data_IF_232487506567
#
_entry.id   IF_232487506567
#
_cell.length_a   1.000
_cell.length_b   1.000
_cell.length_c   1.000
_cell.angle_alpha   90.00
_cell.angle_beta   90.00
_cell.angle_gamma   90.00
#
_symmetry.space_group_name_H-M   'P 1'
#
loop_
_entity.id
_entity.type
_entity.pdbx_description
1 polymer ?
#
# COMPACT_ATOMS: atom_id res chain seq x y z
N UNK A 1 -25.39 9.36 -19.22
CA UNK A 1 -25.02 9.24 -17.50
C UNK A 1 -24.95 7.71 -17.26
N UNK A 2 -23.53 7.91 -16.57
CA UNK A 2 -23.01 6.43 -15.80
C UNK A 2 -24.10 5.72 -15.01
N UNK A 3 -24.92 4.75 -15.45
CA UNK A 3 -25.86 4.61 -14.23
C UNK A 3 -25.17 4.32 -12.54
N UNK A 4 -24.00 3.69 -12.13
CA UNK A 4 -23.08 3.48 -11.37
C UNK A 4 -21.81 4.77 -11.09
N UNK A 5 -21.82 5.97 -11.40
CA UNK A 5 -21.43 6.81 -10.78
C UNK A 5 -22.52 7.64 -10.22
N UNK A 6 -21.69 7.71 -8.29
CA UNK A 6 -22.97 8.67 -7.84
C UNK A 6 -22.38 10.43 -7.90
N UNK A 7 -23.38 10.71 -8.09
CA UNK A 7 -23.13 12.55 -8.27
C UNK A 7 -23.05 12.38 -6.34
N UNK A 8 -22.34 14.34 -6.22
CA UNK A 8 -22.33 14.55 -4.32
C UNK A 8 -23.18 15.02 -3.68
N UNK A 9 -24.50 15.08 -4.44
CA UNK A 9 -25.97 14.69 -3.56
C UNK A 9 -25.85 13.58 -3.03
N UNK A 10 -25.48 12.16 -3.37
CA UNK A 10 -25.85 10.98 -3.09
C UNK A 10 -24.97 10.50 -1.50
N UNK A 11 -24.13 11.65 -0.74
CA UNK A 11 -23.34 11.43 0.32
C UNK A 11 -24.25 11.14 1.31
N UNK A 12 -25.96 11.46 1.99
CA UNK A 12 -26.27 10.67 2.99
C UNK A 12 -26.55 9.22 2.85
N UNK A 13 -26.57 8.62 1.29
CA UNK A 13 -26.83 7.29 1.33
C UNK A 13 -25.73 6.55 1.34
N UNK A 14 -24.77 7.00 0.70
CA UNK A 14 -23.45 6.42 0.99
C UNK A 14 -23.23 6.37 2.43
N UNK A 15 -23.18 7.40 3.11
CA UNK A 15 -22.91 7.28 4.43
C UNK A 15 -23.86 6.02 5.50
N UNK A 16 -25.02 6.13 4.89
CA UNK A 16 -25.98 5.20 5.52
C UNK A 16 -26.00 3.78 5.38
N UNK A 17 -25.10 3.52 4.24
CA UNK A 17 -24.79 2.00 4.23
C UNK A 17 -23.41 1.91 4.64
N UNK A 18 -22.34 2.86 4.60
CA UNK A 18 -21.74 3.24 5.55
C UNK A 18 -21.73 2.55 7.00
N UNK A 19 -22.37 3.49 7.45
CA UNK A 19 -22.47 2.85 8.83
C UNK A 19 -23.26 1.64 9.43
N UNK A 20 -24.33 0.96 8.54
CA UNK A 20 -24.80 -0.04 8.46
C UNK A 20 -23.42 -1.31 7.85
N UNK A 21 -22.50 -1.65 7.18
CA UNK A 21 -21.77 -2.08 6.30
C UNK A 21 -20.69 -2.16 7.21
N UNK A 22 -20.43 -1.61 7.81
CA UNK A 22 -19.24 -1.51 9.15
C UNK A 22 -19.70 -1.37 10.19
N UNK A 23 -20.39 -1.42 10.26
CA UNK A 23 -21.15 -1.53 11.98
C UNK A 23 -20.53 -0.63 13.05
N UNK A 24 -20.78 0.37 12.21
CA UNK A 24 -20.09 1.86 13.22
C UNK A 24 -21.34 2.72 13.77
N UNK A 25 -21.22 3.24 14.87
CA UNK A 25 -22.30 4.05 15.18
C UNK A 25 -22.07 5.42 14.66
N UNK A 26 -22.88 6.29 14.82
CA UNK A 26 -22.64 7.84 13.58
C UNK A 26 -22.47 8.36 14.88
N UNK A 27 -21.57 9.22 13.81
CA UNK A 27 -20.95 10.88 15.22
C UNK A 27 -20.08 11.52 14.09
N UNK A 28 -20.01 13.02 14.44
CA UNK A 28 -19.92 13.74 13.84
C UNK A 28 -18.25 13.78 12.59
N UNK A 29 -17.70 13.23 14.06
CA UNK A 29 -16.11 12.89 13.37
C UNK A 29 -16.02 11.67 12.46
N UNK A 30 -16.69 10.96 12.72
CA UNK A 30 -16.70 10.22 11.18
C UNK A 30 -17.64 10.30 10.03
N UNK A 31 -18.73 11.18 10.11
CA UNK A 31 -19.46 11.78 8.75
C UNK A 31 -18.24 12.76 8.31
N UNK A 32 -17.44 13.68 8.78
CA UNK A 32 -17.01 14.36 8.82
C UNK A 32 -15.33 13.59 7.93
N UNK A 33 -15.20 12.50 8.45
CA UNK A 33 -13.90 11.89 7.96
C UNK A 33 -14.42 11.03 6.57
N UNK A 34 -15.19 10.64 6.37
CA UNK A 34 -16.12 9.34 5.21
C UNK A 34 -16.08 10.67 4.31
N UNK A 35 -16.81 12.24 4.40
CA UNK A 35 -17.01 12.92 3.08
C UNK A 35 -15.94 13.50 2.98
N UNK A 36 -14.96 14.33 3.37
CA UNK A 36 -13.51 14.09 3.11
C UNK A 36 -13.49 13.05 1.69
N UNK A 37 -12.94 11.73 2.13
CA UNK A 37 -12.79 10.90 1.35
C UNK A 37 -13.32 10.83 0.01
N UNK A 38 -14.83 11.06 0.34
CA UNK A 38 -15.90 11.11 -0.48
C UNK A 38 -15.57 12.08 -1.74
N UNK A 39 -15.60 13.50 -1.00
CA UNK A 39 -15.19 14.43 -2.25
C UNK A 39 -14.10 14.46 -2.49
N UNK A 40 -13.03 13.51 -2.62
CA UNK A 40 -12.03 12.58 -3.47
C UNK A 40 -11.91 11.89 -4.18
N UNK A 41 -12.74 10.98 -3.71
CA UNK A 41 -13.03 9.97 -4.64
C UNK A 41 -13.82 9.85 -5.45
N UNK A 42 -13.61 8.71 -6.93
CA UNK A 42 -14.69 8.38 -7.67
C UNK A 42 -15.41 7.45 -7.04
N UNK A 43 -16.78 7.94 -6.94
CA UNK A 43 -17.83 7.21 -6.23
C UNK A 43 -18.41 6.20 -6.72
N UNK A 44 -18.67 5.06 -6.14
CA UNK A 44 -18.85 3.97 -7.41
C UNK A 44 -20.46 3.52 -6.69
N UNK A 45 -21.94 3.40 -7.12
CA UNK A 45 -22.73 2.89 -6.24
C UNK A 45 -24.11 2.77 -7.55
N UNK A 46 -25.21 1.42 -6.60
CA UNK A 46 -26.15 0.88 -7.36
C UNK A 46 -27.07 1.37 -6.44
N UNK A 47 -28.04 1.92 -6.79
CA UNK A 47 -28.95 2.75 -6.32
C UNK A 47 -30.38 1.80 -7.06
N UNK A 48 -31.24 1.48 -5.95
CA UNK A 48 -32.51 0.75 -5.71
C UNK A 48 -32.95 1.64 -5.06
N UNK A 49 -34.52 2.44 -5.89
CA UNK A 49 -35.38 3.49 -5.64
C UNK A 49 -34.31 4.61 -4.63
N UNK A 50 -34.87 4.67 -3.53
CA UNK A 50 -34.30 6.03 -2.85
C UNK A 50 -32.63 5.23 -1.86
N UNK A 51 -32.44 4.39 -1.90
CA UNK A 51 -31.42 3.63 -0.80
C UNK A 51 -30.24 3.39 -2.19
N UNK A 52 -29.00 3.17 -1.48
CA UNK A 52 -27.86 2.86 -2.11
C UNK A 52 -27.77 0.87 -1.92
N UNK A 53 -27.77 0.27 -2.62
CA UNK A 53 -27.94 -1.56 -2.35
C UNK A 53 -26.49 -1.95 -2.50
N UNK A 54 -25.21 -1.14 -3.55
CA UNK A 54 -23.99 -1.35 -3.51
C UNK A 54 -23.10 -0.14 -3.40
N UNK A 55 -21.74 -0.10 -3.27
CA UNK A 55 -21.38 1.14 -3.48
C UNK A 55 -20.03 1.01 -2.99
N UNK A 56 -18.97 1.23 -3.78
CA UNK A 56 -17.52 1.65 -3.33
C UNK A 56 -16.63 2.94 -3.97
N UNK A 57 -15.84 3.15 -3.32
CA UNK A 57 -14.90 4.63 -3.36
C UNK A 57 -13.82 3.78 -4.33
N UNK A 58 -13.07 4.65 -5.47
CA UNK A 58 -12.27 4.35 -6.38
C UNK A 58 -10.94 6.00 -5.95
N UNK A 59 -10.40 5.55 -5.04
CA UNK A 59 -9.53 7.25 -4.64
C UNK A 59 -8.10 7.23 -5.63
N UNK A 60 -8.16 8.27 -6.22
CA UNK A 60 -7.20 8.70 -7.06
C UNK A 60 -6.25 9.01 -6.00
N UNK A 61 -5.10 8.23 -6.23
CA UNK A 61 -3.57 8.43 -5.01
C UNK A 61 -2.68 8.75 -6.38
N UNK A 62 -1.19 8.79 -5.75
CA UNK A 62 0.28 8.50 -6.59
C UNK A 62 0.70 7.45 -5.54
N UNK A 63 1.76 6.80 -5.79
CA UNK A 63 2.91 6.21 -5.32
C UNK A 63 4.03 6.35 -6.04
N UNK A 64 5.08 6.12 -4.89
CA UNK A 64 6.55 6.11 -5.50
C UNK A 64 6.98 4.65 -5.19
N UNK A 65 7.08 4.14 -6.76
CA UNK A 65 7.81 3.01 -6.55
C UNK A 65 9.00 2.76 -7.28
N UNK A 66 9.77 2.71 -6.65
CA UNK A 66 11.78 2.98 -6.60
C UNK A 66 11.89 4.35 -7.82
N UNK A 67 11.69 5.38 -6.69
CA UNK A 67 11.58 6.78 -7.84
C UNK A 67 10.87 6.61 -9.11
N UNK A 68 10.04 6.08 -9.40
CA UNK A 68 8.88 6.02 -10.73
C UNK A 68 7.79 6.47 -9.63
N UNK A 69 7.10 7.68 -10.58
CA UNK A 69 5.85 8.20 -9.82
C UNK A 69 4.97 7.16 -11.08
N UNK A 70 3.72 6.57 -10.18
CA UNK A 70 2.87 5.76 -11.00
C UNK A 70 1.15 6.81 -10.38
N UNK A 71 0.45 6.77 -11.24
CA UNK A 71 -0.88 7.30 -10.50
C UNK A 71 -1.69 5.73 -10.27
N UNK A 72 -2.05 5.73 -8.86
CA UNK A 72 -2.73 4.35 -8.21
C UNK A 72 -4.04 4.78 -7.81
N UNK A 73 -5.22 4.39 -7.87
CA UNK A 73 -6.67 4.32 -7.18
C UNK A 73 -6.81 3.39 -5.88
N UNK A 74 -6.76 3.85 -4.82
CA UNK A 74 -7.18 2.90 -3.88
C UNK A 74 -8.55 2.51 -3.99
N UNK A 75 -8.97 1.52 -3.84
CA UNK A 75 -10.30 0.53 -3.57
C UNK A 75 -10.96 1.29 -2.15
N UNK A 76 -11.51 1.52 -1.68
CA UNK A 76 -12.26 1.40 -0.17
C UNK A 76 -13.78 1.46 0.10
N UNK A 77 -14.06 1.04 1.13
CA UNK A 77 -15.42 1.03 1.38
C UNK A 77 -16.44 0.37 0.70
N UNK A 78 -15.65 -0.77 -0.14
CA UNK A 78 -17.02 -1.88 -0.65
C UNK A 78 -17.78 -2.53 -0.05
N UNK A 79 -18.89 -1.88 -0.20
CA UNK A 79 -20.35 -2.34 0.25
C UNK A 79 -21.41 -3.15 -0.56
N UNK A 80 -22.17 -4.11 0.10
CA UNK A 80 -22.93 -4.06 -0.13
C UNK A 80 -24.40 -4.41 0.89
N UNK A 81 -26.09 -3.92 0.82
CA UNK A 81 -26.73 -4.11 1.33
C UNK A 81 -27.19 -5.32 1.46
N UNK A 82 -27.50 -6.11 2.90
CA UNK A 82 -27.61 -7.65 2.39
C UNK A 82 -29.28 -8.13 1.92
N UNK A 83 -30.15 -7.29 1.71
CA UNK A 83 -31.11 -7.39 0.55
C UNK A 83 -31.49 -7.37 -0.13
N UNK A 84 -29.52 -6.68 -0.92
CA UNK A 84 -29.33 -7.00 -2.11
C UNK A 84 -28.40 -7.53 -2.58
N UNK A 85 -27.71 -7.93 -1.21
CA UNK A 85 -26.64 -9.35 -1.32
C UNK A 85 -26.56 -10.47 -2.22
N UNK A 86 -25.69 -11.06 -2.63
CA UNK A 86 -25.62 -12.42 -3.53
C UNK A 86 -25.76 -11.85 -5.21
N UNK A 87 -26.12 -10.77 -5.59
CA UNK A 87 -26.80 -10.66 -6.61
C UNK A 87 -25.58 -10.00 -7.75
N UNK A 88 -24.54 -9.74 -7.17
CA UNK A 88 -23.21 -9.22 -8.00
C UNK A 88 -23.01 -7.96 -8.26
N UNK A 89 -23.59 -7.31 -7.35
CA UNK A 89 -23.00 -5.82 -7.64
C UNK A 89 -22.31 -5.10 -7.52
N UNK A 90 -21.71 -5.61 -5.99
CA UNK A 90 -20.06 -4.90 -5.74
C UNK A 90 -18.95 -6.19 -6.79
N UNK A 91 -19.33 -6.36 -7.29
CA UNK A 91 -18.59 -7.04 -8.45
C UNK A 91 -18.72 -6.23 -9.87
N UNK A 92 -19.85 -5.85 -9.80
CA UNK A 92 -20.31 -4.75 -11.54
C UNK A 92 -19.47 -3.75 -10.87
N UNK A 93 -19.33 -2.64 -9.78
CA UNK A 93 -18.95 -2.02 -9.43
C UNK A 93 -17.47 -2.26 -9.54
N UNK A 94 -16.89 -3.32 -9.11
CA UNK A 94 -15.29 -3.46 -9.30
C UNK A 94 -14.93 -3.17 -10.84
N UNK A 95 -15.42 -4.43 -11.42
CA UNK A 95 -15.62 -4.30 -12.97
C UNK A 95 -15.15 -3.12 -13.66
N UNK A 96 -16.39 -2.01 -13.40
CA UNK A 96 -16.69 -0.51 -13.70
C UNK A 96 -14.98 0.28 -13.32
N UNK A 97 -15.14 0.39 -12.05
CA UNK A 97 -13.82 1.18 -11.64
C UNK A 97 -12.55 0.51 -12.37
N UNK A 98 -12.52 -1.07 -12.26
CA UNK A 98 -11.01 -1.09 -13.08
C UNK A 98 -11.15 -0.82 -15.03
N UNK A 99 -12.24 -0.74 -15.29
CA UNK A 99 -12.24 0.35 -16.94
C UNK A 99 -12.01 1.46 -16.90
N UNK A 100 -12.73 2.06 -16.04
CA UNK A 100 -12.69 3.72 -15.69
C UNK A 100 -11.43 4.29 -15.89
N UNK A 101 -10.51 3.31 -14.80
CA UNK A 101 -9.20 3.08 -14.03
C UNK A 101 -8.32 3.36 -15.41
N UNK A 102 -8.58 2.26 -16.17
CA UNK A 102 -7.86 1.99 -17.90
C UNK A 102 -7.64 3.10 -18.63
N UNK A 103 -9.53 3.25 -18.70
CA UNK A 103 -9.48 4.81 -19.72
C UNK A 103 -8.69 6.32 -19.55
N UNK A 104 -8.34 6.17 -17.34
CA UNK A 104 -7.89 7.14 -17.36
C UNK A 104 -6.36 7.12 -17.25
N UNK A 105 -6.24 6.17 -17.84
CA UNK A 105 -4.77 5.94 -17.68
C UNK A 105 -3.69 5.93 -16.26
N UNK A 106 -4.57 5.20 -15.47
CA UNK A 106 -4.68 4.84 -13.73
C UNK A 106 -3.46 3.39 -13.95
N UNK A 107 -2.11 3.11 -13.86
CA UNK A 107 -1.62 2.11 -13.93
C UNK A 107 -1.59 0.67 -12.28
N UNK A 108 -1.68 1.17 -11.36
CA UNK A 108 -2.07 0.39 -10.28
C UNK A 108 -3.36 0.79 -9.42
N UNK A 109 -3.84 -0.27 -8.84
CA UNK A 109 -4.51 0.04 -7.80
C UNK A 109 -4.34 -0.88 -6.92
N UNK A 110 -4.95 -0.53 -5.42
CA UNK A 110 -4.54 -1.18 -4.05
C UNK A 110 -5.60 -1.11 -3.13
N UNK A 111 -5.90 -1.94 -2.03
CA UNK A 111 -7.08 -2.27 -1.47
C UNK A 111 -6.63 -2.87 -0.19
N UNK A 112 -7.45 -2.98 1.33
CA UNK A 112 -7.28 -3.59 2.21
C UNK A 112 -8.74 -4.36 1.45
N UNK A 113 -7.85 -5.94 1.48
CA UNK A 113 -9.18 -6.69 1.49
C UNK A 113 -9.77 -7.12 3.01
N UNK A 114 -11.36 -6.99 2.90
CA UNK A 114 -11.87 -8.20 3.96
C UNK A 114 -12.02 -9.99 3.39
N UNK A 115 -11.72 -9.57 2.10
CA UNK A 115 -11.48 -11.25 1.61
C UNK A 115 -10.44 -11.24 0.63
N UNK A 116 -9.11 -11.89 0.61
CA UNK A 116 -8.31 -12.09 -0.24
C UNK A 116 -9.16 -12.92 -1.08
N UNK A 117 -9.78 -14.14 -1.08
CA UNK A 117 -10.55 -14.45 -2.51
C UNK A 117 -11.11 -13.82 -3.44
N UNK A 118 -12.02 -13.31 -2.69
CA UNK A 118 -12.88 -12.17 -3.53
C UNK A 118 -12.08 -11.63 -4.17
N UNK A 119 -11.27 -10.64 -3.82
CA UNK A 119 -10.28 -9.09 -4.70
C UNK A 119 -9.66 -10.05 -5.82
N UNK A 120 -9.26 -11.52 -5.56
CA UNK A 120 -8.50 -12.32 -6.58
C UNK A 120 -8.88 -12.75 -7.78
N UNK A 121 -10.60 -12.40 -7.48
CA UNK A 121 -10.94 -12.84 -9.17
C UNK A 121 -11.00 -11.47 -10.16
N UNK A 122 -10.32 -10.06 -9.30
CA UNK A 122 -10.25 -9.08 -10.22
C UNK A 122 -8.78 -8.86 -10.29
N UNK A 123 -8.16 -10.00 -10.33
CA UNK A 123 -6.66 -9.49 -11.01
C UNK A 123 -5.64 -9.05 -9.36
N UNK A 124 -6.17 -8.98 -8.19
CA UNK A 124 -5.77 -7.94 -7.09
C UNK A 124 -4.54 -9.53 -6.60
N UNK A 125 -3.65 -9.20 -6.14
CA UNK A 125 -2.76 -10.14 -5.14
C UNK A 125 -2.18 -9.16 -3.81
N UNK A 126 -1.75 -10.01 -2.99
CA UNK A 126 -1.38 -9.33 -2.00
C UNK A 126 0.19 -9.54 -2.33
N UNK A 127 0.85 -8.05 -1.61
CA UNK A 127 2.23 -7.32 -1.87
C UNK A 127 2.82 -7.18 -0.74
N UNK A 128 1.73 -6.51 0.03
CA UNK A 128 2.01 -5.58 1.25
C UNK A 128 2.13 -6.64 2.27
N UNK A 129 3.11 -6.55 3.19
CA UNK A 129 3.05 -7.30 5.00
C UNK A 129 3.59 -6.29 5.88
N UNK A 130 2.94 -5.96 7.11
CA UNK A 130 3.74 -5.27 7.73
C UNK A 130 4.53 -6.72 9.12
N UNK A 131 5.28 -6.14 10.06
CA UNK A 131 5.44 -6.37 10.90
C UNK A 131 5.27 -6.10 11.76
N UNK A 132 4.46 -6.34 13.10
CA UNK A 132 3.60 -6.18 14.30
C UNK A 132 5.13 -6.25 15.55
N UNK A 133 6.04 -5.79 15.88
CA UNK A 133 7.06 -5.73 16.86
C UNK A 133 6.89 -5.40 18.07
N UNK A 134 6.73 -6.55 18.80
CA UNK A 134 6.04 -6.10 20.41
C UNK A 134 7.64 -6.54 21.36
N UNK A 135 7.93 -5.31 22.07
CA UNK A 135 8.50 -5.34 23.11
C UNK A 135 8.17 -5.04 24.61
N UNK A 136 8.76 -5.72 25.65
CA UNK A 136 8.30 -5.38 27.04
C UNK A 136 9.28 -4.18 27.79
N UNK A 137 8.45 -3.62 28.44
CA UNK A 137 9.16 -2.47 28.99
C UNK A 137 10.35 -2.86 29.78
N UNK A 138 10.43 -4.54 30.12
CA UNK A 138 11.92 -4.68 30.80
C UNK A 138 12.88 -4.98 29.93
N UNK A 139 12.65 -5.42 28.61
CA UNK A 139 13.28 -5.78 27.70
C UNK A 139 13.83 -4.83 26.75
N UNK A 140 13.43 -3.41 26.90
CA UNK A 140 13.84 -2.55 26.09
C UNK A 140 15.12 -2.45 26.27
N UNK A 141 15.61 -1.95 24.58
CA UNK A 141 17.49 -2.07 24.69
C UNK A 141 18.21 -0.90 25.15
N UNK A 142 19.74 -0.75 26.00
CA UNK A 142 20.18 0.14 26.64
C UNK A 142 20.34 1.17 25.61
N UNK A 143 20.23 2.16 24.89
CA UNK A 143 20.15 3.51 24.41
C UNK A 143 21.36 4.37 25.15
N UNK A 144 22.32 4.33 24.58
CA UNK A 144 23.55 5.44 24.73
C UNK A 144 22.87 7.02 24.71
N UNK A 145 23.12 7.77 25.66
CA UNK A 145 22.55 9.37 25.43
C UNK A 145 23.53 9.96 24.65
N UNK A 146 23.38 10.76 23.75
CA UNK A 146 24.10 11.41 22.53
C UNK A 146 23.95 12.96 22.79
N UNK A 147 25.27 14.08 22.76
CA UNK A 147 24.86 15.10 22.69
C UNK A 147 24.44 15.77 21.41
N UNK A 148 24.84 14.79 20.70
CA UNK A 148 24.73 15.16 19.04
C UNK A 148 23.12 15.40 18.66
N UNK A 149 22.21 16.36 18.83
CA UNK A 149 21.22 16.81 18.39
C UNK A 149 20.03 16.37 19.74
N UNK A 150 18.99 16.68 19.13
CA UNK A 150 17.69 16.41 20.37
C UNK A 150 16.32 15.73 19.42
N UNK A 151 15.29 15.69 20.12
CA UNK A 151 14.15 14.93 19.64
C UNK A 151 13.20 16.20 20.52
N UNK A 152 12.27 16.62 19.68
CA UNK A 152 10.86 17.63 20.26
C UNK A 152 9.86 16.91 19.98
N UNK A 153 9.11 16.95 21.01
CA UNK A 153 7.38 16.65 20.68
C UNK A 153 6.15 17.45 20.19
N UNK A 154 6.09 17.18 19.65
CA UNK A 154 4.97 18.20 18.89
C UNK A 154 3.83 17.35 18.73
N UNK A 155 2.07 18.05 18.28
CA UNK A 155 1.11 17.28 18.41
C UNK A 155 0.75 17.37 16.78
N UNK A 156 0.02 16.23 16.45
CA UNK A 156 -0.05 15.96 14.62
C UNK A 156 -0.86 16.88 13.82
N UNK A 157 -1.41 18.14 15.04
CA UNK A 157 -2.12 18.97 14.46
C UNK A 157 -1.26 19.74 14.44
N UNK A 158 0.22 19.99 14.74
CA UNK A 158 1.24 20.89 14.39
C UNK A 158 2.10 20.51 13.31
N UNK A 159 2.34 19.42 12.26
CA UNK A 159 2.92 18.58 11.50
C UNK A 159 3.58 19.90 10.66
N UNK A 160 4.58 19.55 10.65
CA UNK A 160 5.26 20.56 9.73
C UNK A 160 6.01 20.09 8.50
N UNK A 161 6.12 21.00 7.31
CA UNK A 161 6.38 20.43 5.97
C UNK A 161 7.79 19.74 6.27
N UNK A 162 8.83 19.82 6.99
CA UNK A 162 9.67 19.23 6.78
C UNK A 162 9.05 17.67 7.07
N UNK A 163 8.54 17.01 8.08
CA UNK A 163 7.73 15.94 8.13
C UNK A 163 7.51 15.30 6.88
N UNK A 164 6.40 16.36 5.84
CA UNK A 164 5.94 15.80 4.92
C UNK A 164 7.04 15.72 3.63
N UNK A 165 7.87 16.12 3.60
CA UNK A 165 9.24 16.53 2.87
C UNK A 165 10.27 14.81 3.20
N UNK A 166 10.63 14.67 4.22
CA UNK A 166 11.02 14.03 4.51
C UNK A 166 10.57 12.47 4.14
N UNK A 167 9.37 12.04 4.66
CA UNK A 167 8.25 11.13 4.36
C UNK A 167 8.51 10.41 3.53
N UNK A 168 8.40 11.79 1.76
CA UNK A 168 8.16 11.56 0.74
C UNK A 168 9.89 10.81 0.02
N UNK A 169 10.82 11.85 0.39
CA UNK A 169 12.11 11.08 0.29
C UNK A 169 12.20 9.55 0.73
N UNK A 170 12.01 9.48 1.94
CA UNK A 170 12.08 7.94 2.47
C UNK A 170 10.78 6.71 1.68
N UNK A 171 9.59 7.51 1.41
CA UNK A 171 8.65 6.31 1.11
C UNK A 171 8.56 6.35 -0.04
N UNK A 172 9.74 5.52 -1.14
CA UNK A 172 9.60 5.15 -2.60
C UNK A 172 9.79 3.27 -2.74
N UNK A 173 9.24 2.72 -1.93
CA UNK A 173 9.06 0.99 -1.83
C UNK A 173 7.59 0.72 -2.34
N UNK A 174 7.14 1.36 -3.48
CA UNK A 174 5.59 1.72 -3.79
C UNK A 174 4.74 2.45 -2.75
N UNK A 175 4.72 2.97 -1.96
CA UNK A 175 4.33 3.41 -0.72
C UNK A 175 3.74 5.31 -1.13
N UNK A 176 2.57 5.60 -0.48
CA UNK A 176 2.38 6.67 -1.35
C UNK A 176 2.53 8.11 -1.04
N UNK A 177 2.81 8.49 -2.55
CA UNK A 177 2.76 9.99 -2.09
C UNK A 177 1.98 10.98 -1.72
N UNK A 178 1.79 11.05 -0.45
CA UNK A 178 0.68 11.74 -0.04
C UNK A 178 0.28 13.37 -0.14
N UNK A 179 -0.43 13.05 -0.80
CA UNK A 179 -1.56 14.73 -1.18
C UNK A 179 -1.47 15.38 0.33
N UNK A 180 -1.76 16.65 0.07
CA UNK A 180 -1.99 17.12 1.12
C UNK A 180 -3.13 17.02 1.92
N UNK A 181 -4.17 17.25 1.35
CA UNK A 181 -5.58 16.86 1.69
C UNK A 181 -5.53 15.36 2.64
N UNK A 182 -4.84 14.64 2.14
CA UNK A 182 -4.53 13.08 3.12
C UNK A 182 -3.80 13.24 4.04
N UNK A 183 -2.89 14.05 4.17
CA UNK A 183 -2.15 14.19 5.74
C UNK A 183 -3.14 15.15 6.91
N UNK A 184 -3.83 16.25 6.04
CA UNK A 184 -5.31 16.47 6.79
C UNK A 184 -6.28 15.24 7.05
N UNK A 185 -6.55 14.32 6.41
CA UNK A 185 -7.19 13.32 6.32
C UNK A 185 -6.81 12.54 7.73
N UNK A 186 -5.59 12.40 7.46
CA UNK A 186 -5.14 11.30 9.04
C UNK A 186 -5.02 12.46 9.62
N UNK A 187 -4.83 13.37 9.90
CA UNK A 187 -4.94 14.34 11.50
C UNK A 187 -6.17 14.55 11.91
N UNK A 188 -7.54 14.55 10.74
CA UNK A 188 -8.39 14.77 11.52
C UNK A 188 -9.27 13.03 11.64
N UNK A 189 -8.66 11.98 11.32
CA UNK A 189 -9.15 10.87 11.53
C UNK A 189 -8.45 10.40 13.21
N UNK A 190 -7.04 10.74 13.20
CA UNK A 190 -6.66 10.19 14.30
C UNK A 190 -5.87 11.11 15.22
N UNK A 191 -6.85 12.21 15.56
CA UNK A 191 -6.33 13.89 16.56
C UNK A 191 -5.52 13.18 17.91
N UNK A 192 -5.13 12.31 18.55
CA UNK A 192 -4.73 11.33 19.11
C UNK A 192 -3.42 10.93 18.83
N UNK A 193 -2.72 11.29 17.52
CA UNK A 193 -1.40 10.87 17.06
C UNK A 193 -0.65 11.68 18.01
N UNK A 194 0.94 11.91 18.18
CA UNK A 194 1.86 12.76 18.62
C UNK A 194 2.73 12.56 17.29
N UNK A 195 4.01 13.35 17.39
CA UNK A 195 5.12 13.78 16.67
C UNK A 195 6.29 13.67 17.58
N UNK A 196 7.18 13.06 17.48
CA UNK A 196 8.44 13.59 17.93
C UNK A 196 9.72 13.74 16.67
N UNK A 197 10.16 14.32 16.58
CA UNK A 197 10.91 14.77 15.51
C UNK A 197 12.44 15.20 16.40
N UNK A 198 13.27 14.37 15.34
CA UNK A 198 14.71 13.78 15.58
C UNK A 198 15.11 15.25 14.78
N UNK A 199 16.31 16.14 15.58
CA UNK A 199 17.36 17.14 14.84
C UNK A 199 18.72 16.87 14.80
N UNK A 200 19.22 17.28 13.74
CA UNK A 200 20.70 17.64 14.23
C UNK A 200 20.96 18.93 13.61
N UNK A 201 21.48 19.62 14.49
CA UNK A 201 21.45 21.28 14.60
C UNK A 201 20.16 21.80 14.32
N UNK A 202 20.02 22.63 12.99
CA UNK A 202 18.48 22.80 12.33
C UNK A 202 18.10 21.82 11.51
N UNK A 203 18.48 20.94 11.30
CA UNK A 203 18.17 19.75 10.22
C UNK A 203 17.43 18.97 10.83
N UNK A 204 15.82 18.54 10.23
CA UNK A 204 14.84 17.42 11.15
C UNK A 204 15.69 16.58 10.32
N UNK A 205 16.43 15.41 10.68
CA UNK A 205 16.65 13.88 10.53
C UNK A 205 15.74 12.16 10.43
N UNK A 206 14.45 12.54 11.17
CA UNK A 206 13.88 11.50 11.39
C UNK A 206 12.94 12.18 12.28
N UNK A 207 11.46 10.88 12.23
CA UNK A 207 10.24 11.57 13.17
C UNK A 207 9.89 10.12 13.31
N UNK A 208 8.91 10.23 14.49
CA UNK A 208 7.67 9.10 15.15
C UNK A 208 6.79 9.90 14.89
N UNK A 209 5.73 9.00 14.07
CA UNK A 209 4.00 9.33 14.50
C UNK A 209 3.83 8.13 15.22
N UNK A 210 3.38 8.53 16.56
CA UNK A 210 3.39 7.47 18.11
C UNK A 210 1.58 7.94 18.19
N UNK A 211 0.90 6.83 19.29
CA UNK A 211 -0.13 6.96 19.90
C UNK A 211 -0.06 5.94 21.34
N UNK A 212 -0.65 6.55 21.93
CA UNK A 212 -0.64 5.55 23.81
C UNK A 212 -2.22 4.83 23.43
N UNK A 213 -2.06 3.19 23.61
CA UNK A 213 -3.66 2.58 23.77
C UNK A 213 -3.16 1.89 25.06
N UNK A 214 -3.73 2.27 26.39
CA UNK A 214 -3.92 1.36 27.64
C UNK A 214 -2.48 1.40 28.40
N UNK A 215 -1.99 0.38 28.07
CA UNK A 215 -0.66 0.31 28.61
C UNK A 215 0.24 0.11 27.19
N UNK A 216 0.05 0.29 26.19
CA UNK A 216 0.94 0.08 25.18
C UNK A 216 1.47 1.88 24.38
N UNK A 217 2.70 1.75 24.45
CA UNK A 217 3.69 2.55 23.37
C UNK A 217 3.34 2.04 22.01
N UNK A 218 2.72 2.73 21.09
CA UNK A 218 2.55 2.47 19.81
C UNK A 218 3.04 3.56 18.53
N UNK A 219 3.84 2.92 17.85
CA UNK A 219 4.54 3.39 17.04
C UNK A 219 3.81 3.27 15.68
N UNK A 220 3.18 3.99 15.07
CA UNK A 220 2.08 3.72 13.68
C UNK A 220 3.70 4.25 12.41
N UNK A 221 4.32 5.07 12.47
CA UNK A 221 4.75 5.39 11.52
C UNK A 221 6.94 5.69 12.06
N UNK A 222 7.85 5.46 11.46
CA UNK A 222 8.91 5.75 11.88
C UNK A 222 9.93 5.70 11.04
N UNK A 223 10.00 7.16 10.97
CA UNK A 223 11.43 7.62 9.39
C UNK A 223 12.48 8.34 9.86
N UNK A 224 13.42 7.27 9.19
CA UNK A 224 15.16 7.48 9.90
C UNK A 224 16.04 8.42 8.72
N UNK A 225 16.68 9.49 8.97
CA UNK A 225 17.61 9.72 7.30
C UNK A 225 18.90 9.29 7.59
N UNK A 226 19.28 8.62 8.71
CA UNK A 226 20.71 8.53 9.26
C UNK A 226 20.32 7.47 10.56
N UNK A 227 21.99 6.73 11.34
CA UNK A 227 21.92 6.00 12.18
C UNK A 227 22.07 7.17 13.59
N UNK A 228 21.55 8.20 13.41
CA UNK A 228 21.84 9.08 14.78
C UNK A 228 20.12 9.67 15.13
N UNK A 229 19.54 9.86 13.55
CA UNK A 229 17.93 9.66 13.98
C UNK A 229 17.79 8.67 14.60
N UNK A 230 17.83 7.29 14.24
CA UNK A 230 17.65 5.64 14.57
C UNK A 230 17.37 6.04 16.05
N UNK A 231 19.04 6.46 17.05
CA UNK A 231 19.40 6.60 18.14
C UNK A 231 19.21 7.38 18.88
N UNK A 232 18.64 8.63 18.21
CA UNK A 232 17.57 9.62 18.90
C UNK A 232 16.29 9.25 19.55
N UNK A 233 15.65 8.88 18.19
CA UNK A 233 14.26 8.61 18.40
C UNK A 233 14.21 7.30 19.22
N UNK A 234 14.50 5.93 19.28
CA UNK A 234 14.86 4.75 19.88
C UNK A 234 15.21 5.34 21.16
N UNK A 235 16.25 6.42 21.67
CA UNK A 235 16.34 6.78 22.87
C UNK A 235 14.94 7.60 23.60
N UNK A 236 14.33 8.39 22.55
CA UNK A 236 12.73 8.89 23.04
C UNK A 236 12.31 7.96 23.25
N UNK A 237 12.18 7.20 22.43
CA UNK A 237 10.96 5.52 22.88
C UNK A 237 11.40 5.16 24.09
N UNK A 238 12.69 4.74 24.06
CA UNK A 238 12.94 3.85 25.50
C UNK A 238 12.97 4.80 26.65
N UNK A 239 13.05 5.97 26.86
CA UNK A 239 12.33 6.84 28.30
C UNK A 239 11.09 6.81 28.67
N UNK A 240 10.24 6.09 28.14
CA UNK A 240 8.90 6.35 28.66
C UNK A 240 8.40 4.73 28.86
N UNK A 241 9.46 3.94 29.43
CA UNK A 241 9.47 2.51 30.09
C UNK A 241 8.94 2.59 31.13
N UNK A 242 9.04 3.32 32.13
CA UNK A 242 8.43 3.23 32.87
C UNK A 242 6.90 3.83 33.37
N UNK A 243 6.22 4.17 32.22
CA UNK A 243 4.64 4.63 31.74
C UNK A 243 3.92 3.18 31.20
N UNK A 244 4.76 2.66 29.99
CA UNK A 244 4.26 1.86 29.82
C UNK A 244 4.70 0.35 29.66
N UNK A 245 3.72 -0.61 29.70
CA UNK A 245 4.33 -2.11 29.47
C UNK A 245 4.40 -2.60 28.55
N UNK A 246 3.83 -1.99 27.59
CA UNK A 246 4.61 -2.89 26.05
C UNK A 246 5.04 -1.36 25.24
N UNK A 247 5.62 -2.00 23.98
CA UNK A 247 6.49 -1.12 22.92
C UNK A 247 5.57 -1.67 21.80
N UNK A 248 4.53 -1.33 20.60
CA UNK A 248 4.84 -1.88 19.93
C UNK A 248 4.81 -0.92 18.68
N UNK A 249 5.73 -1.73 17.49
CA UNK A 249 5.55 -0.87 16.62
C UNK A 249 5.52 -1.78 15.62
N UNK A 250 4.26 -1.11 14.53
CA UNK A 250 3.68 -1.54 13.36
C UNK A 250 4.15 -1.30 11.75
N UNK A 251 5.64 -2.14 12.02
CA UNK A 251 6.69 -1.49 10.42
C UNK A 251 6.00 -1.93 9.66
N UNK A 252 5.79 -1.35 8.43
CA UNK A 252 5.82 -1.94 6.74
C UNK A 252 6.63 -2.42 6.33
N UNK A 253 8.20 -3.02 6.71
CA UNK A 253 8.77 -3.51 6.80
C UNK A 253 8.79 -5.04 7.12
N UNK A 254 8.21 -5.93 6.24
CA UNK A 254 8.12 -7.68 6.22
C UNK A 254 9.24 -8.13 6.63
N UNK A 255 10.21 -7.83 6.49
CA UNK A 255 11.57 -8.22 6.97
C UNK A 255 12.26 -7.68 7.91
N UNK A 256 11.92 -7.80 9.10
CA UNK A 256 12.38 -7.51 10.44
C UNK A 256 13.78 -8.18 10.42
N UNK A 257 14.96 -7.43 11.25
CA UNK A 257 15.92 -8.18 10.98
C UNK A 257 16.50 -8.02 13.07
N UNK A 258 15.92 -9.11 13.48
CA UNK A 258 16.06 -9.07 14.75
C UNK A 258 16.96 -9.30 15.27
N UNK A 259 18.42 -9.69 14.55
CA UNK A 259 19.90 -10.34 14.34
C UNK A 259 20.44 -8.43 15.10
N UNK A 260 19.99 -7.35 14.89
CA UNK A 260 19.91 -6.29 15.30
C UNK A 260 19.72 -5.75 16.78
N UNK A 261 18.72 -6.59 17.66
CA UNK A 261 18.67 -6.32 18.52
C UNK A 261 19.98 -7.25 19.57
N UNK A 262 20.22 -6.59 20.88
CA UNK A 262 20.99 -7.22 21.59
C UNK A 262 20.70 -8.34 22.30
N UNK A 263 19.71 -8.88 22.09
CA UNK A 263 19.10 -10.29 22.24
C UNK A 263 17.86 -10.12 21.45
N UNK A 264 17.93 -10.85 20.29
CA UNK A 264 16.92 -11.59 19.47
C UNK A 264 15.31 -11.72 20.23
N UNK A 265 15.44 -12.81 21.69
CA UNK A 265 14.17 -13.12 22.54
C UNK A 265 13.94 -12.01 22.77
N UNK A 266 14.35 -10.74 23.03
CA UNK A 266 13.29 -9.45 23.64
C UNK A 266 12.17 -9.18 23.17
N UNK A 267 11.71 -9.12 21.79
CA UNK A 267 10.39 -9.23 21.06
C UNK A 267 9.98 -9.89 20.18
N UNK A 268 8.67 -10.11 21.01
CA UNK A 268 7.52 -10.93 19.60
C UNK A 268 7.86 -10.45 18.83
N UNK A 269 7.40 -11.24 17.41
CA UNK A 269 7.01 -10.98 15.73
C UNK A 269 6.42 -11.24 15.53
N UNK A 270 5.36 -10.32 14.87
CA UNK A 270 4.00 -11.20 14.02
C UNK A 270 4.02 -10.47 12.80
N UNK A 271 4.02 -11.23 11.45
CA UNK A 271 3.68 -11.18 10.23
C UNK A 271 2.62 -10.86 10.20
N UNK A 272 2.12 -9.47 9.41
CA UNK A 272 0.73 -9.61 9.05
C UNK A 272 0.29 -9.52 7.77
N UNK A 273 -0.12 -10.00 7.06
CA UNK A 273 -0.73 -9.58 5.66
C UNK A 273 -1.56 -8.34 5.43
N UNK A 274 -1.15 -7.54 4.90
CA UNK A 274 -1.60 -6.44 4.85
C UNK A 274 -2.72 -5.90 3.30
N UNK A 275 -2.71 -4.85 2.44
CA UNK A 275 -2.83 -4.41 1.39
C UNK A 275 -3.00 -5.70 0.50
N UNK A 276 -3.61 -5.54 -0.66
CA UNK A 276 -3.04 -5.83 -1.90
C UNK A 276 -3.31 -4.80 -3.28
N UNK A 277 -2.57 -5.52 -4.32
CA UNK A 277 -2.41 -4.35 -5.34
C UNK A 277 -2.48 -5.13 -6.41
N UNK A 278 -3.01 -4.53 -7.52
CA UNK A 278 -3.14 -4.79 -8.86
C UNK A 278 -2.61 -4.28 -9.83
N UNK A 279 -1.80 -4.54 -11.24
CA UNK A 279 -1.10 -3.69 -12.43
C UNK A 279 -2.58 -3.42 -13.01
N UNK A 280 -3.36 -2.21 -13.26
CA UNK A 280 -4.32 -2.10 -14.17
C UNK A 280 -3.94 -1.76 -15.46
N UNK A 281 -2.59 -1.44 -15.62
CA UNK A 281 -2.58 -1.20 -16.90
C UNK A 281 -0.99 -1.95 -17.10
N UNK A 282 -0.95 -2.79 -17.60
CA UNK A 282 0.40 -3.57 -17.67
C UNK A 282 1.56 -2.94 -18.78
N UNK A 283 1.03 -2.32 -19.72
CA UNK A 283 2.03 -1.83 -20.83
C UNK A 283 2.56 -0.61 -20.76
N UNK A 284 1.50 0.34 -19.52
CA UNK A 284 2.48 1.37 -18.97
C UNK A 284 3.25 1.28 -17.84
N UNK A 285 3.03 0.18 -16.97
CA UNK A 285 3.72 -0.42 -15.68
C UNK A 285 5.56 -1.05 -16.17
N UNK A 286 5.02 -1.75 -17.02
CA UNK A 286 6.16 -1.87 -17.34
C UNK A 286 7.40 -1.31 -18.67
N UNK A 287 6.67 -0.07 -19.22
CA UNK A 287 7.80 0.82 -20.03
C UNK A 287 8.06 1.78 -18.95
N UNK A 288 7.69 1.95 -17.78
CA UNK A 288 8.04 2.63 -16.89
C UNK A 288 8.74 1.84 -15.92
N UNK A 289 8.83 0.85 -15.71
CA UNK A 289 9.18 0.05 -14.45
C UNK A 289 10.77 0.13 -14.40
N UNK A 290 11.15 -0.08 -13.52
CA UNK A 290 12.57 0.67 -12.87
C UNK A 290 13.52 -0.64 -12.90
N UNK A 291 13.96 -1.35 -14.35
CA UNK A 291 14.57 -2.19 -14.98
C UNK A 291 15.70 -2.81 -13.91
N UNK A 292 16.13 -3.61 -13.52
CA UNK A 292 17.72 -3.79 -13.03
C UNK A 292 18.45 -4.89 -14.44
N UNK A 293 18.36 -4.50 -15.67
CA UNK A 293 19.18 -5.01 -16.69
C UNK A 293 18.82 -4.81 -17.74
N UNK A 294 20.13 -3.71 -18.04
CA UNK A 294 20.09 -3.00 -19.75
C UNK A 294 20.02 -3.87 -20.61
N UNK A 295 19.89 -4.88 -20.72
CA UNK A 295 19.61 -5.89 -22.28
C UNK A 295 18.76 -7.25 -21.99
N UNK A 296 18.18 -7.50 -22.96
CA UNK A 296 17.22 -8.81 -22.76
C UNK A 296 16.73 -9.13 -24.22
N UNK A 297 17.22 -10.28 -24.67
CA UNK A 297 17.02 -10.82 -26.08
C UNK A 297 15.34 -11.20 -26.23
N UNK A 298 14.74 -11.00 -26.80
CA UNK A 298 12.88 -10.96 -26.97
C UNK A 298 12.98 -12.67 -26.11
N UNK A 299 11.29 -11.92 -25.52
CA UNK A 299 10.61 -13.09 -24.29
C UNK A 299 9.64 -12.73 -25.12
N UNK A 300 8.78 -13.63 -25.11
CA UNK A 300 7.43 -13.96 -25.31
C UNK A 300 6.71 -14.82 -23.95
N UNK A 301 5.54 -13.92 -23.29
CA UNK A 301 5.18 -14.72 -22.01
C UNK A 301 3.69 -14.29 -21.95
N UNK A 302 2.75 -15.04 -22.00
CA UNK A 302 1.62 -15.27 -21.86
C UNK A 302 0.56 -14.58 -20.85
N UNK A 303 0.20 -13.35 -20.81
CA UNK A 303 -0.40 -13.04 -19.29
C UNK A 303 -1.94 -13.22 -19.70
N UNK A 304 -2.18 -13.99 -18.61
CA UNK A 304 -3.77 -14.55 -18.07
C UNK A 304 -4.63 -13.88 -17.05
N UNK A 305 -5.59 -12.39 -17.40
CA UNK A 305 -6.01 -11.33 -16.75
C UNK A 305 -7.48 -11.33 -17.27
N UNK A 306 -8.38 -11.10 -16.03
CA UNK A 306 -9.73 -10.87 -15.82
C UNK A 306 -9.57 -9.44 -16.93
N UNK A 307 -8.67 -8.65 -16.86
CA UNK A 307 -9.13 -7.52 -17.44
C UNK A 307 -8.46 -7.61 -18.89
N UNK A 308 -9.03 -7.87 -19.89
CA UNK A 308 -8.52 -8.20 -21.49
C UNK A 308 -7.88 -7.40 -21.91
N UNK A 309 -7.80 -6.31 -22.04
CA UNK A 309 -6.30 -4.91 -22.35
C UNK A 309 -4.98 -5.88 -21.92
N UNK A 310 -4.94 -6.24 -20.71
CA UNK A 310 -3.66 -7.10 -20.17
C UNK A 310 -3.63 -8.79 -20.75
N UNK A 311 -4.75 -9.11 -20.91
CA UNK A 311 -4.75 -10.74 -21.31
C UNK A 311 -4.19 -11.23 -22.34
N UNK A 312 -3.14 -10.64 -23.05
CA UNK A 312 -2.17 -10.96 -24.78
C UNK A 312 -1.01 -11.87 -24.00
N UNK A 313 -0.60 -11.95 -25.43
CA UNK A 313 1.14 -12.83 -25.16
C UNK A 313 1.64 -11.09 -25.42
N UNK A 314 2.94 -11.12 -24.90
CA UNK A 314 3.36 -9.95 -24.42
C UNK A 314 4.88 -10.20 -25.08
N UNK A 315 5.27 -9.77 -26.34
CA UNK A 315 6.94 -9.85 -26.49
C UNK A 315 7.40 -8.74 -25.47
N UNK A 316 8.30 -8.67 -25.53
CA UNK A 316 9.53 -8.29 -24.82
C UNK A 316 11.02 -7.99 -24.54
N UNK A 317 11.40 -6.63 -25.12
CA UNK A 317 12.79 -7.40 -25.68
C UNK A 317 13.24 -5.04 -24.64
N UNK A 318 14.75 -5.51 -24.58
CA UNK A 318 15.11 -4.77 -23.53
C UNK A 318 16.53 -4.48 -24.32
N UNK A 319 16.59 -3.21 -24.92
CA UNK A 319 17.98 -2.83 -25.18
C UNK A 319 18.82 -1.01 -24.69
N UNK A 320 19.88 -1.33 -23.73
CA UNK A 320 20.52 -0.13 -23.40
C UNK A 320 19.25 0.64 -22.31
N UNK A 321 18.39 -0.18 -21.74
CA UNK A 321 17.40 -0.15 -20.57
C UNK A 321 16.27 0.58 -20.88
N UNK A 322 16.07 0.69 -22.38
CA UNK A 322 14.46 0.72 -22.88
C UNK A 322 13.68 0.04 -23.18
N UNK A 323 13.07 -0.25 -22.75
CA UNK A 323 11.91 -1.42 -22.76
C UNK A 323 11.04 -1.24 -23.78
N UNK A 324 10.81 -2.12 -24.88
CA UNK A 324 9.96 -2.15 -26.13
C UNK A 324 9.35 -3.54 -25.53
N UNK A 325 7.99 -3.20 -25.26
CA UNK A 325 6.60 -4.70 -25.31
C UNK A 325 5.69 -3.77 -26.09
N UNK A 326 5.17 -4.82 -26.92
CA UNK A 326 4.15 -5.29 -27.45
C UNK A 326 3.26 -6.24 -27.75
N UNK A 327 2.11 -6.40 -27.97
CA UNK A 327 0.91 -7.44 -28.00
C UNK A 327 1.42 -7.84 -29.26
N UNK A 328 1.72 -9.58 -28.99
CA UNK A 328 2.40 -10.56 -30.45
C UNK A 328 1.86 -12.03 -30.14
N UNK A 329 0.06 -11.31 -30.15
CA UNK A 329 -1.19 -13.03 -29.48
C UNK A 329 -0.79 -14.18 -30.92
N UNK A 330 0.22 -13.97 -31.75
CA UNK A 330 0.30 -14.84 -33.08
C UNK A 330 1.50 -15.64 -32.74
N UNK A 331 2.58 -15.27 -31.61
CA UNK A 331 3.46 -16.09 -31.20
C UNK A 331 3.08 -16.93 -30.02
N UNK A 332 4.17 -18.09 -30.06
CA UNK A 332 4.00 -18.94 -28.87
C UNK A 332 4.56 -18.50 -27.87
N UNK A 333 3.97 -18.41 -26.45
CA UNK A 333 4.67 -17.91 -25.33
C UNK A 333 5.61 -19.10 -24.87
N UNK A 334 7.25 -18.45 -24.48
CA UNK A 334 7.85 -18.80 -23.21
C UNK A 334 7.60 -19.16 -22.08
N UNK A 335 7.00 -18.70 -21.57
CA UNK A 335 6.12 -19.00 -20.32
C UNK A 335 4.71 -18.41 -20.32
N UNK A 336 3.75 -18.92 -19.12
CA UNK A 336 2.51 -18.23 -18.84
C UNK A 336 2.54 -17.94 -17.57
N UNK A 337 1.91 -16.89 -17.17
CA UNK A 337 1.83 -16.26 -16.04
C UNK A 337 0.59 -15.38 -15.93
N UNK A 338 -0.34 -15.30 -14.28
CA UNK A 338 -1.14 -14.73 -13.91
C UNK A 338 -1.17 -13.32 -13.63
N UNK A 339 -1.85 -12.46 -13.73
CA UNK A 339 -1.82 -10.68 -13.54
C UNK A 339 -1.08 -10.86 -11.79
N UNK A 340 -1.81 -11.98 -11.31
CA UNK A 340 -1.70 -11.62 -9.42
C UNK A 340 -0.03 -12.05 -9.49
N UNK A 341 0.29 -13.23 -9.94
CA UNK A 341 1.74 -13.66 -9.93
C UNK A 341 3.10 -12.87 -10.76
N UNK A 342 2.31 -11.94 -11.90
CA UNK A 342 3.11 -10.99 -12.23
C UNK A 342 3.23 -9.68 -11.43
N UNK A 343 2.13 -9.55 -10.95
CA UNK A 343 2.16 -8.56 -9.95
C UNK A 343 3.21 -8.96 -8.45
N UNK A 344 3.03 -9.38 -7.73
CA UNK A 344 4.12 -10.49 -7.11
C UNK A 344 5.14 -9.88 -7.03
N UNK A 345 5.73 -10.70 -8.65
CA UNK A 345 7.31 -10.99 -8.88
C UNK A 345 8.01 -9.14 -9.24
N UNK A 346 7.10 -8.58 -9.93
CA UNK A 346 7.23 -7.12 -9.94
C UNK A 346 7.53 -5.86 -8.77
N UNK A 347 6.50 -6.16 -8.06
CA UNK A 347 6.16 -5.93 -6.41
C UNK A 347 7.78 -6.49 -5.81
N UNK A 348 8.52 -6.86 -6.40
CA UNK A 348 9.46 -8.16 -5.51
C UNK A 348 9.46 -8.87 -4.26
N UNK A 349 7.71 -8.94 -3.95
CA UNK A 349 7.25 -10.07 -3.29
C UNK A 349 7.27 -11.34 -3.09
N UNK A 350 7.57 -11.98 -4.77
CA UNK A 350 7.88 -13.23 -4.61
C UNK A 350 8.57 -13.57 -5.64
N UNK A 351 9.89 -13.63 -6.11
CA UNK A 351 10.34 -14.00 -7.78
C UNK A 351 9.30 -14.75 -8.65
N UNK A 352 9.85 -14.41 -10.15
CA UNK A 352 9.13 -15.60 -11.12
C UNK A 352 9.81 -17.25 -10.37
N UNK A 353 11.43 -16.79 -10.38
CA UNK A 353 11.71 -18.86 -10.37
C UNK A 353 11.30 -18.62 -9.48
N UNK A 354 11.03 -18.48 -7.71
CA UNK A 354 10.26 -18.93 -6.60
C UNK A 354 9.05 -19.71 -7.12
N UNK A 355 8.13 -18.43 -7.80
CA UNK A 355 6.63 -19.13 -8.40
C UNK A 355 7.09 -20.15 -9.20
N UNK A 356 7.92 -20.55 -10.30
CA UNK A 356 7.86 -21.65 -10.68
C UNK A 356 8.44 -22.81 -10.34
N UNK A 357 9.25 -23.21 -9.13
CA UNK A 357 9.54 -23.72 -7.94
C UNK A 357 8.57 -24.00 -6.96
N UNK A 358 6.83 -23.20 -7.18
CA UNK A 358 5.81 -23.68 -6.46
C UNK A 358 4.86 -24.11 -7.56
N UNK A 359 5.20 -24.47 -8.66
CA UNK A 359 4.27 -24.66 -9.86
C UNK A 359 3.33 -23.59 -10.47
N UNK A 360 3.45 -22.60 -9.87
CA UNK A 360 2.31 -21.35 -9.55
C UNK A 360 2.71 -21.02 -11.14
N UNK A 361 3.32 -21.16 -12.10
CA UNK A 361 4.14 -20.83 -13.43
C UNK A 361 4.80 -21.83 -14.18
N UNK A 362 4.39 -22.03 -15.08
CA UNK A 362 5.06 -22.91 -16.35
C UNK A 362 5.17 -22.35 -17.65
N UNK A 363 6.26 -23.12 -18.20
CA UNK A 363 7.32 -22.38 -19.67
C UNK A 363 8.72 -23.18 -19.49
N UNK A 364 9.49 -22.60 -19.78
CA UNK A 364 10.69 -22.31 -20.24
C UNK A 364 11.31 -21.61 -19.22
N UNK A 365 12.59 -22.78 -18.14
CA UNK A 365 12.91 -22.14 -16.47
C UNK A 365 14.30 -20.87 -17.28
N UNK A 366 14.65 -20.99 -18.31
CA UNK A 366 15.76 -20.43 -18.38
C UNK A 366 15.36 -18.92 -18.74
N UNK A 367 13.83 -18.96 -19.81
CA UNK A 367 13.44 -18.00 -20.07
C UNK A 367 12.75 -16.81 -18.65
N UNK A 368 12.19 -17.63 -18.23
CA UNK A 368 11.90 -17.26 -16.76
C UNK A 368 12.81 -17.04 -16.21
N UNK A 369 14.03 -17.56 -15.89
CA UNK A 369 15.09 -16.73 -15.00
C UNK A 369 15.73 -15.46 -15.30
N UNK A 370 15.82 -15.34 -16.84
CA UNK A 370 16.35 -13.85 -17.25
C UNK A 370 15.36 -13.20 -16.87
N UNK A 371 13.65 -13.59 -17.15
CA UNK A 371 12.68 -12.17 -16.76
C UNK A 371 12.77 -12.04 -15.08
N UNK A 372 12.39 -12.98 -14.57
CA UNK A 372 12.88 -12.90 -13.07
C UNK A 372 14.13 -11.92 -12.24
N UNK A 373 15.05 -12.19 -13.17
CA UNK A 373 16.26 -11.14 -12.75
C UNK A 373 15.66 -9.28 -13.46
N UNK A 374 15.11 -9.48 -14.17
CA UNK A 374 14.87 -7.68 -14.31
C UNK A 374 14.12 -6.96 -13.37
N UNK A 375 13.13 -8.04 -12.82
CA UNK A 375 12.38 -7.57 -11.51
C UNK A 375 13.09 -6.59 -10.36
N UNK A 376 12.79 -5.73 -9.14
CA UNK A 376 13.24 -5.28 -8.15
C UNK A 376 12.89 -6.43 -7.41
N UNK A 377 13.88 -6.62 -6.18
CA UNK A 377 13.71 -7.58 -5.13
C UNK A 377 13.97 -7.00 -3.76
N UNK A 378 13.46 -5.79 -3.62
CA UNK A 378 12.92 -5.37 -2.32
C UNK A 378 11.61 -5.11 -2.12
N UNK A 379 10.72 -5.68 -0.97
CA UNK A 379 9.82 -6.04 -0.50
C UNK A 379 8.92 -4.68 -1.03
N UNK A 380 7.74 -4.56 -1.50
CA UNK A 380 7.07 -2.73 -1.32
C UNK A 380 6.60 -2.71 0.55
N UNK A 381 6.62 -1.66 0.75
CA UNK A 381 6.43 -1.07 1.80
C UNK A 381 4.78 0.25 1.62
N UNK A 382 3.85 0.06 2.23
CA UNK A 382 3.02 1.03 2.62
C UNK A 382 2.78 1.19 3.60
N UNK A 383 2.45 2.73 4.29
CA UNK A 383 2.11 2.62 5.74
C UNK A 383 0.42 2.82 5.74
N UNK A 384 0.09 3.87 4.59
CA UNK A 384 -1.63 4.56 4.90
C UNK A 384 -2.73 3.45 4.90
N UNK A 385 -3.45 3.33 5.41
CA UNK A 385 -4.53 2.55 5.37
C UNK A 385 -5.82 3.56 4.45
N UNK A 386 -7.09 2.75 3.39
CA UNK A 386 -7.85 3.80 3.20
C UNK A 386 -9.03 2.80 2.95
#
# INVERSE_FOLDING_TARGET
>A
MNKYLLDKDKFNQFYELYLYSFNRPDSQQRRSVLKERFDHAIVYGIMNEDKLGSGLFSIPFNVNFHDVDFKMNGIGDVMSAPEFGGRGGASFLMNQALEDMHNDGVTLSYLAPFSYGYYRQFGFEQVFDHTRITIKNSELPRVQNTQEGIVKRVKITELPDSVKRLYLEKNRLGGMSRADWWWNHMIDKHPEYQLALAYQANKMIGYLVYYNEGVNFVIHEWVNSNPLSLQLLLKFVTKHQSIFENFIYESPDADFKADLLENPNAAKLEVVPYMMARIVNLEDFLKRYPIQKKNLPRINFKVEDSCAWNSHIWSLTINDGIVDLKIADEQEPDFKVTIQNLTKAMFGYRSLNSLFEYGLIKGDKKKIAVTSALFVKEKPQLIDYF
#
